data_IF_356111786269
#
_entry.id   IF_356111786269
#
_cell.length_a   1.000
_cell.length_b   1.000
_cell.length_c   1.000
_cell.angle_alpha   90.00
_cell.angle_beta   90.00
_cell.angle_gamma   90.00
#
_symmetry.space_group_name_H-M   'P 1'
#
loop_
_entity.id
_entity.type
_entity.pdbx_description
1 polymer ?
#
# COMPACT_ATOMS: atom_id res chain seq x y z
N UNK A 1 -25.47 -63.93 20.05
CA UNK A 1 -24.96 -62.41 20.62
C UNK A 1 -23.40 -62.33 20.02
N UNK A 2 -23.44 -61.90 19.12
CA UNK A 2 -23.67 -60.29 18.96
C UNK A 2 -23.54 -59.07 19.11
N UNK A 3 -22.09 -58.98 20.05
CA UNK A 3 -21.32 -57.60 20.14
C UNK A 3 -20.11 -57.33 20.30
N UNK A 4 -19.10 -57.62 19.07
CA UNK A 4 -17.59 -57.03 19.25
C UNK A 4 -17.62 -55.50 18.16
N UNK A 5 -17.22 -54.82 18.89
CA UNK A 5 -16.69 -53.59 18.39
C UNK A 5 -17.42 -52.62 17.74
N UNK A 6 -18.45 -51.44 18.51
CA UNK A 6 -18.47 -50.37 17.87
C UNK A 6 -17.37 -48.88 18.62
N UNK A 7 -16.84 -48.22 18.25
CA UNK A 7 -16.49 -46.75 18.45
C UNK A 7 -15.40 -46.76 18.78
N UNK A 8 -14.26 -46.15 18.21
CA UNK A 8 -13.49 -45.14 18.18
C UNK A 8 -13.12 -44.23 16.82
N UNK A 9 -13.07 -44.65 15.78
CA UNK A 9 -12.61 -44.10 14.40
C UNK A 9 -13.19 -42.83 14.02
N UNK A 10 -12.89 -41.67 15.28
CA UNK A 10 -12.91 -40.26 14.92
C UNK A 10 -12.29 -39.38 15.19
N UNK A 11 -10.72 -39.48 15.12
CA UNK A 11 -10.10 -38.39 15.49
C UNK A 11 -8.91 -39.08 14.32
N UNK A 12 -8.92 -37.28 13.42
CA UNK A 12 -8.06 -36.79 12.58
C UNK A 12 -8.85 -35.95 10.97
N UNK A 13 -9.15 -35.12 11.17
CA UNK A 13 -9.89 -34.41 10.02
C UNK A 13 -9.13 -33.41 10.73
N UNK A 14 -8.56 -32.79 10.51
CA UNK A 14 -7.86 -31.09 10.73
C UNK A 14 -6.51 -30.70 10.32
N UNK A 15 -5.57 -31.02 9.63
CA UNK A 15 -4.24 -31.02 9.48
C UNK A 15 -4.23 -30.54 8.42
N UNK A 16 -4.88 -30.33 7.30
CA UNK A 16 -4.89 -29.65 5.82
C UNK A 16 -5.44 -27.51 5.59
N UNK A 17 -5.09 -26.83 6.85
CA UNK A 17 -5.17 -25.81 6.58
C UNK A 17 -3.54 -25.91 5.98
N UNK A 18 -3.59 -25.58 4.44
CA UNK A 18 -2.27 -24.82 4.16
C UNK A 18 -2.79 -23.20 4.65
N UNK A 19 -1.84 -23.41 5.70
CA UNK A 19 -1.56 -22.07 6.61
C UNK A 19 -0.97 -21.56 5.59
N UNK A 20 -1.56 -20.46 4.85
CA UNK A 20 -1.01 -19.13 3.36
C UNK A 20 0.08 -18.67 4.89
N UNK A 21 1.36 -19.00 4.50
CA UNK A 21 2.08 -17.87 5.54
C UNK A 21 2.66 -17.19 5.09
N UNK A 22 1.82 -15.90 4.52
CA UNK A 22 1.92 -14.59 3.77
C UNK A 22 4.01 -14.68 4.05
N UNK A 23 4.37 -14.31 3.27
CA UNK A 23 5.94 -14.10 3.68
C UNK A 23 6.35 -12.60 4.51
N UNK A 24 6.94 -13.60 5.91
CA UNK A 24 6.75 -12.34 6.85
C UNK A 24 7.67 -10.99 6.72
N UNK A 25 8.74 -10.96 5.48
CA UNK A 25 8.83 -10.32 4.96
C UNK A 25 8.44 -9.18 4.03
N UNK A 26 8.48 -7.63 3.93
CA UNK A 26 8.35 -6.93 3.15
C UNK A 26 9.47 -6.57 2.07
N UNK A 27 8.93 -6.46 1.24
CA UNK A 27 9.77 -6.16 0.06
C UNK A 27 9.86 -4.29 -0.31
N UNK A 28 11.19 -3.66 0.22
CA UNK A 28 11.22 -2.41 0.14
C UNK A 28 12.34 -2.20 -0.99
N UNK A 29 12.43 -2.77 -1.45
CA UNK A 29 13.09 -2.63 -3.49
C UNK A 29 12.16 -1.51 -4.47
N UNK A 30 13.08 -0.26 -4.33
CA UNK A 30 12.14 0.74 -4.89
C UNK A 30 11.75 2.14 -4.10
N UNK A 31 11.84 1.65 -2.66
CA UNK A 31 11.46 2.83 -2.00
C UNK A 31 12.78 3.15 -2.01
N UNK A 32 12.75 5.01 -1.63
CA UNK A 32 14.05 5.23 -1.14
C UNK A 32 14.51 5.01 0.12
N UNK A 33 15.59 4.81 0.51
CA UNK A 33 16.32 4.67 1.73
C UNK A 33 15.73 5.18 2.86
N UNK A 34 16.00 6.30 3.04
CA UNK A 34 15.21 6.78 4.46
C UNK A 34 14.18 6.69 4.50
N UNK A 35 12.77 6.73 3.80
CA UNK A 35 11.16 6.26 3.58
C UNK A 35 11.56 4.83 4.08
N UNK A 36 12.10 4.10 3.59
CA UNK A 36 11.96 2.14 4.01
C UNK A 36 12.41 2.52 5.61
N UNK A 37 13.91 3.02 5.76
CA UNK A 37 13.95 2.71 7.51
C UNK A 37 12.90 3.93 8.02
N UNK A 38 12.12 4.66 7.55
CA UNK A 38 11.39 5.52 8.38
C UNK A 38 10.10 4.40 8.71
N UNK A 39 9.51 3.35 7.51
CA UNK A 39 8.16 2.45 7.85
C UNK A 39 9.17 1.45 8.37
N UNK A 40 10.02 1.00 8.30
CA UNK A 40 11.04 -0.01 8.98
C UNK A 40 11.08 0.12 10.50
N UNK A 41 11.35 1.19 10.65
CA UNK A 41 11.28 1.48 12.15
C UNK A 41 10.30 2.22 13.37
N UNK A 42 9.44 2.00 12.59
CA UNK A 42 7.98 2.61 13.02
C UNK A 42 7.40 1.07 14.12
N UNK A 43 7.22 0.76 15.24
CA UNK A 43 6.84 -0.45 16.39
C UNK A 43 5.37 -0.43 15.90
N UNK A 44 4.96 0.63 16.05
CA UNK A 44 3.23 0.78 15.57
C UNK A 44 2.80 0.32 14.35
N UNK A 45 3.67 -0.11 13.44
CA UNK A 45 3.02 -0.09 11.92
C UNK A 45 3.43 -1.99 12.03
N UNK A 46 2.18 -2.54 11.79
CA UNK A 46 1.52 -4.32 11.78
C UNK A 46 2.89 -4.25 10.42
N UNK A 47 2.59 -5.60 9.66
CA UNK A 47 3.76 -6.04 8.60
C UNK A 47 2.43 -5.60 7.76
N UNK A 48 1.17 -5.90 7.73
CA UNK A 48 0.32 -5.71 6.43
C UNK A 48 -0.05 -3.82 6.30
N UNK A 49 0.33 -3.14 7.54
CA UNK A 49 0.53 -1.93 7.32
C UNK A 49 1.68 -1.34 6.53
N UNK A 50 3.06 -2.24 6.76
CA UNK A 50 4.45 -1.89 5.84
C UNK A 50 4.02 -2.15 4.67
N UNK A 51 3.71 -3.52 4.21
CA UNK A 51 3.23 -3.53 3.23
C UNK A 51 2.04 -2.51 2.16
N UNK A 52 1.75 -2.18 2.61
CA UNK A 52 0.63 -1.04 2.58
C UNK A 52 1.30 -0.02 1.66
N UNK A 53 2.09 0.29 2.89
CA UNK A 53 3.18 1.87 2.93
C UNK A 53 4.26 1.82 2.38
N UNK A 54 4.92 0.62 1.75
CA UNK A 54 5.58 0.52 0.97
C UNK A 54 5.68 0.93 -0.66
N UNK A 55 3.87 -0.36 -0.88
CA UNK A 55 3.75 0.11 -1.90
C UNK A 55 3.44 1.19 -2.33
N UNK A 56 2.45 1.73 -1.92
CA UNK A 56 2.26 3.45 -1.75
C UNK A 56 3.26 4.41 -1.96
N UNK A 57 4.41 4.19 -1.15
CA UNK A 57 5.94 4.53 -1.71
C UNK A 57 5.85 4.58 -2.57
N UNK A 58 6.26 3.46 -3.31
CA UNK A 58 6.51 3.30 -4.36
C UNK A 58 6.08 3.60 -5.70
N UNK A 59 4.68 4.05 -5.23
CA UNK A 59 4.12 5.07 -6.11
C UNK A 59 4.16 6.11 -6.15
N UNK A 60 3.99 6.94 -4.80
CA UNK A 60 4.07 8.18 -4.77
C UNK A 60 5.61 8.67 -4.93
N UNK A 61 6.88 8.15 -4.37
CA UNK A 61 8.18 8.60 -5.30
C UNK A 61 7.63 9.09 -6.92
N UNK A 62 7.01 8.57 -7.37
CA UNK A 62 7.18 8.99 -8.99
C UNK A 62 6.90 10.23 -9.35
N UNK A 63 6.01 11.27 -7.93
CA UNK A 63 6.21 12.65 -8.00
C UNK A 63 7.85 13.41 -8.04
N UNK A 64 8.32 12.65 -7.50
CA UNK A 64 9.80 13.51 -7.70
C UNK A 64 10.23 13.89 -8.52
N UNK A 65 9.90 13.44 -9.90
CA UNK A 65 10.39 13.63 -11.11
C UNK A 65 9.23 14.65 -11.98
N UNK A 66 8.03 14.49 -11.50
CA UNK A 66 6.98 15.58 -11.92
C UNK A 66 7.63 16.84 -13.07
N UNK A 67 8.23 17.47 -13.11
CA UNK A 67 8.73 18.82 -13.14
C UNK A 67 9.51 18.27 -14.64
N UNK A 68 9.98 16.69 -14.99
CA UNK A 68 10.60 16.36 -15.87
C UNK A 68 9.62 15.55 -16.89
N UNK A 69 8.45 15.67 -16.55
CA UNK A 69 7.44 15.25 -17.30
C UNK A 69 5.84 16.61 -18.32
N UNK A 70 5.82 16.20 -19.38
CA UNK A 70 4.67 17.36 -20.16
C UNK A 70 3.74 17.30 -19.31
N UNK A 71 2.39 18.38 -19.61
CA UNK A 71 1.38 18.24 -19.20
C UNK A 71 0.25 17.11 -19.22
N UNK A 72 0.20 16.90 -19.80
CA UNK A 72 -0.50 15.75 -20.55
C UNK A 72 -0.07 14.20 -19.38
N UNK A 73 1.14 14.11 -18.87
CA UNK A 73 1.89 13.06 -18.29
C UNK A 73 1.92 13.29 -17.10
N UNK A 74 1.93 14.53 -16.43
CA UNK A 74 1.61 15.13 -15.22
C UNK A 74 -0.09 15.05 -14.86
N UNK A 75 -0.74 15.30 -15.74
CA UNK A 75 -2.34 14.83 -15.86
C UNK A 75 -2.14 13.59 -15.06
N UNK A 76 -1.95 13.01 -15.96
CA UNK A 76 -2.07 11.17 -16.19
C UNK A 76 -0.98 10.78 -14.50
N UNK A 77 0.05 11.13 -13.96
CA UNK A 77 0.61 11.34 -12.58
C UNK A 77 -0.20 11.30 -11.78
N UNK A 78 -0.89 12.21 -11.89
CA UNK A 78 -1.57 13.19 -10.80
C UNK A 78 -3.08 12.59 -10.57
N UNK A 79 -3.77 11.97 -11.19
CA UNK A 79 -5.10 10.92 -11.42
C UNK A 79 -4.15 9.27 -10.67
N UNK A 80 -3.30 8.83 -11.21
CA UNK A 80 -2.48 7.72 -11.01
C UNK A 80 -2.60 8.05 -9.39
N UNK A 81 -1.84 9.30 -9.08
CA UNK A 81 -1.84 9.07 -7.31
C UNK A 81 -2.39 9.43 -6.60
N UNK A 82 -4.09 10.01 -7.16
CA UNK A 82 -4.96 10.18 -6.63
C UNK A 82 -5.77 8.87 -6.43
N UNK A 83 -6.11 7.84 -7.44
CA UNK A 83 -6.04 7.02 -7.27
C UNK A 83 -5.51 5.66 -6.01
N UNK A 84 -4.24 6.03 -6.48
CA UNK A 84 -3.10 4.97 -5.41
C UNK A 84 -4.04 5.74 -4.13
N UNK A 85 -3.81 6.46 -3.55
CA UNK A 85 -4.07 7.49 -2.23
C UNK A 85 -5.37 6.78 -2.07
N UNK A 86 -6.37 6.90 -2.66
CA UNK A 86 -7.68 6.27 -2.56
C UNK A 86 -7.47 4.97 -2.16
N UNK A 87 -7.28 4.04 -3.10
CA UNK A 87 -7.17 2.45 -2.80
C UNK A 87 -6.22 2.22 -1.51
N UNK A 88 -5.02 2.62 -1.20
CA UNK A 88 -4.25 2.89 -0.07
C UNK A 88 -5.23 2.77 1.47
N UNK A 89 -5.75 4.25 1.02
CA UNK A 89 -7.03 4.23 2.56
C UNK A 89 -7.35 3.66 2.65
N UNK A 90 -8.10 2.56 1.81
CA UNK A 90 -9.06 1.73 2.14
C UNK A 90 -8.89 0.39 2.93
N UNK A 91 -7.37 0.15 3.23
CA UNK A 91 -6.44 -0.45 3.88
C UNK A 91 -5.53 0.02 5.13
N UNK A 92 -5.64 1.35 5.15
CA UNK A 92 -4.67 2.10 5.85
C UNK A 92 -5.15 3.77 6.18
N UNK A 93 -5.24 4.24 7.58
CA UNK A 93 -5.28 5.51 7.77
C UNK A 93 -4.60 6.03 7.06
N UNK A 94 -5.28 7.37 6.88
CA UNK A 94 -4.65 8.60 5.90
C UNK A 94 -3.83 9.03 6.85
N UNK A 95 -3.76 9.27 8.38
CA UNK A 95 -2.32 9.84 9.11
C UNK A 95 -1.23 8.68 8.37
N UNK A 96 -1.05 7.62 8.36
CA UNK A 96 0.07 6.66 8.21
C UNK A 96 0.63 7.20 6.58
N UNK A 97 -0.29 7.46 6.16
CA UNK A 97 0.22 7.86 4.42
C UNK A 97 0.33 9.31 4.63
N UNK A 98 -0.27 10.07 5.06
CA UNK A 98 0.85 11.39 5.71
C UNK A 98 1.89 11.66 5.75
N UNK A 99 1.82 10.56 6.91
CA UNK A 99 3.71 10.23 7.61
C UNK A 99 4.46 10.15 6.50
N UNK A 100 3.91 9.43 5.40
CA UNK A 100 4.68 8.67 4.95
C UNK A 100 5.10 9.40 3.91
N UNK A 101 4.26 10.49 3.30
CA UNK A 101 4.41 11.60 2.40
C UNK A 101 5.18 12.85 2.48
N UNK A 102 5.27 12.78 3.82
CA UNK A 102 5.87 13.81 4.72
C UNK A 102 7.64 13.48 4.92
N UNK A 103 7.36 12.27 4.64
CA UNK A 103 9.13 11.62 4.78
C UNK A 103 9.78 11.58 3.27
N UNK A 104 8.77 11.66 1.92
CA UNK A 104 9.15 11.24 0.50
C UNK A 104 9.24 12.83 0.12
N UNK A 105 8.38 14.29 0.81
CA UNK A 105 8.79 15.20 0.31
C UNK A 105 9.35 15.83 1.45
N UNK A 106 10.75 15.74 2.07
CA UNK A 106 10.63 16.50 2.98
C UNK A 106 11.67 17.65 2.52
N UNK A 107 12.08 17.74 1.42
CA UNK A 107 13.12 18.70 0.68
C UNK A 107 12.14 19.95 -0.01
N UNK A 108 12.94 21.23 -0.18
CA UNK A 108 11.88 22.47 -0.93
C UNK A 108 11.62 21.70 -2.15
N UNK A 109 12.14 21.41 -2.95
CA UNK A 109 12.00 20.92 -4.19
C UNK A 109 11.17 19.37 -4.42
N UNK A 110 11.50 18.76 -4.01
CA UNK A 110 10.17 18.02 -3.60
C UNK A 110 8.80 18.17 -3.40
N UNK A 111 8.41 19.31 -2.18
CA UNK A 111 7.58 19.88 -2.20
C UNK A 111 7.01 20.89 -3.12
N UNK A 112 7.91 21.67 -4.06
CA UNK A 112 7.16 21.86 -5.28
C UNK A 112 6.88 20.91 -6.15
N UNK A 113 7.01 19.87 -6.43
CA UNK A 113 6.56 18.98 -7.21
C UNK A 113 5.53 18.20 -6.63
N UNK A 114 5.01 18.00 -5.29
CA UNK A 114 4.26 17.25 -5.04
C UNK A 114 3.00 18.43 -5.05
N UNK A 115 3.18 19.94 -4.49
CA UNK A 115 2.13 20.77 -4.63
C UNK A 115 1.70 21.11 -5.79
N UNK A 116 2.17 21.00 -6.76
CA UNK A 116 1.65 20.77 -8.30
C UNK A 116 1.07 19.51 -8.56
N UNK A 117 1.64 18.42 -8.69
CA UNK A 117 0.80 17.04 -8.66
C UNK A 117 -0.45 17.19 -7.52
N UNK A 118 -0.62 18.01 -6.34
CA UNK A 118 -1.60 17.93 -5.66
C UNK A 118 -2.71 19.08 -6.13
N UNK A 119 -2.24 19.99 -6.40
CA UNK A 119 -3.49 21.23 -7.36
C UNK A 119 -3.91 20.43 -8.71
N UNK A 120 -3.28 19.48 -9.56
CA UNK A 120 -3.69 18.96 -10.32
C UNK A 120 -5.05 17.92 -9.89
N UNK A 121 -4.70 17.12 -8.63
CA UNK A 121 -5.47 16.21 -7.78
C UNK A 121 -6.67 16.36 -7.64
N UNK A 122 -6.54 17.86 -6.95
CA UNK A 122 -7.75 18.87 -6.63
C UNK A 122 -8.66 18.95 -7.50
N UNK A 123 -8.08 19.26 -8.54
CA UNK A 123 -9.06 18.97 -10.25
C UNK A 123 -10.01 18.28 -10.99
N UNK A 124 -9.36 16.65 -9.96
CA UNK A 124 -9.70 15.25 -10.46
C UNK A 124 -10.94 14.94 -9.50
N UNK A 125 -12.20 14.84 -10.72
CA UNK A 125 -13.65 13.98 -9.54
C UNK A 125 -13.02 12.54 -10.01
N UNK A 126 -12.58 11.71 -8.94
CA UNK A 126 -12.38 10.63 -8.82
C UNK A 126 -13.85 10.09 -9.02
N UNK A 127 -14.29 9.15 -9.81
CA UNK A 127 -15.59 8.21 -9.80
C UNK A 127 -15.02 7.21 -8.99
N UNK A 128 -15.38 7.18 -8.10
CA UNK A 128 -14.92 6.00 -6.46
C UNK A 128 -15.06 4.70 -7.10
N UNK A 129 -16.81 4.77 -7.69
CA UNK A 129 -17.76 3.77 -8.14
C UNK A 129 -16.94 2.26 -9.16
N UNK A 130 -16.11 3.46 -10.21
CA UNK A 130 -15.14 2.44 -11.23
C UNK A 130 -14.15 2.46 -10.84
N UNK A 131 -13.51 2.58 -9.48
CA UNK A 131 -11.98 2.44 -9.10
C UNK A 131 -12.14 0.51 -8.30
N UNK A 132 -11.19 -0.14 -9.47
CA UNK A 132 -11.17 -0.90 -8.38
C UNK A 132 -9.55 -1.12 -7.94
N UNK A 133 -9.78 -1.03 -6.48
CA UNK A 133 -8.75 -1.89 -5.67
C UNK A 133 -8.20 -3.04 -5.32
N UNK A 134 -8.70 -4.21 -5.84
CA UNK A 134 -8.64 -5.22 -5.36
C UNK A 134 -7.16 -5.63 -5.24
N UNK A 135 -6.35 -5.27 -6.46
CA UNK A 135 -4.88 -5.76 -6.35
C UNK A 135 -3.76 -4.90 -6.81
N UNK A 136 -4.30 -3.35 -5.48
CA UNK A 136 -3.66 -2.45 -5.61
C UNK A 136 -2.62 -2.33 -4.50
N UNK A 137 -3.04 -3.13 -3.30
CA UNK A 137 -1.87 -3.05 -2.52
C UNK A 137 -2.08 -4.28 -1.29
#
# INVERSE_FOLDING_TARGET
>A
MILKSIILSSLVVGLSSCALVSPIFVDYNGVRRDVAQFINSKMSYSIADRRVLVAYAKGQQKILTAHQLNAAAQQQLAYERAVGRYCASQHISLKKLNQVDAKIFAHSDQQANWQQIQNLQMQIQLDTAQIDCTNKF
#
